data_IF_578433317651
#
_entry.id   IF_578433317651
#
_cell.length_a   1.000
_cell.length_b   1.000
_cell.length_c   1.000
_cell.angle_alpha   90.00
_cell.angle_beta   90.00
_cell.angle_gamma   90.00
#
_symmetry.space_group_name_H-M   'P 1'
#
loop_
_entity.id
_entity.type
_entity.pdbx_description
1 polymer ?
#
# COMPACT_ATOMS: atom_id res chain seq x y z
N UNK A 1 5.56 -21.79 11.23
CA UNK A 1 6.88 -22.24 10.34
C UNK A 1 8.05 -20.75 10.85
N UNK A 2 9.04 -21.23 10.89
CA UNK A 2 10.14 -20.33 11.10
C UNK A 2 10.17 -19.29 9.70
N UNK A 3 9.82 -18.15 10.07
CA UNK A 3 10.61 -16.93 9.00
C UNK A 3 11.74 -16.79 8.31
N UNK A 4 12.77 -17.28 7.54
CA UNK A 4 13.88 -17.09 7.33
C UNK A 4 13.97 -15.96 5.88
N UNK A 5 12.81 -16.19 5.38
CA UNK A 5 12.96 -15.14 3.73
C UNK A 5 12.26 -13.93 3.80
N UNK A 6 12.36 -13.03 3.90
CA UNK A 6 11.53 -11.64 3.56
C UNK A 6 11.93 -11.12 2.43
N UNK A 7 10.32 -10.41 1.35
CA UNK A 7 10.75 -9.43 0.86
C UNK A 7 10.22 -7.88 0.96
N UNK A 8 11.08 -7.19 1.37
CA UNK A 8 11.26 -5.81 1.58
C UNK A 8 10.38 -4.70 -0.15
N UNK A 9 8.87 -4.40 0.50
CA UNK A 9 8.51 -3.61 -0.60
C UNK A 9 8.64 -2.71 0.09
N UNK A 10 8.99 -1.73 -1.03
CA UNK A 10 9.18 0.20 -0.97
C UNK A 10 8.72 0.89 -2.39
N UNK A 11 7.98 1.74 -1.47
CA UNK A 11 7.55 3.28 -2.34
C UNK A 11 8.50 3.72 -2.73
N UNK A 12 8.55 4.07 -4.38
CA UNK A 12 9.63 4.64 -4.89
C UNK A 12 9.85 6.45 -4.12
N UNK A 13 11.26 7.03 -4.11
CA UNK A 13 11.25 8.34 -3.85
C UNK A 13 10.63 9.20 -4.93
N UNK A 14 10.25 9.07 -6.26
CA UNK A 14 10.29 10.25 -6.81
C UNK A 14 8.40 9.52 -7.61
N UNK A 15 8.33 10.78 -7.25
CA UNK A 15 6.75 10.24 -8.73
C UNK A 15 6.40 11.77 -8.87
N UNK A 16 6.94 13.22 -8.15
CA UNK A 16 7.30 13.87 -9.20
C UNK A 16 8.45 14.22 -9.81
N UNK A 17 8.77 14.45 -11.19
CA UNK A 17 9.82 14.58 -11.75
C UNK A 17 9.88 16.05 -11.86
N UNK A 18 10.47 17.01 -10.60
CA UNK A 18 10.71 18.57 -10.49
C UNK A 18 11.19 18.39 -12.53
N UNK A 19 10.32 18.43 -13.13
CA UNK A 19 10.80 19.32 -14.88
C UNK A 19 10.63 18.18 -15.75
N UNK A 20 9.70 17.30 -15.22
CA UNK A 20 9.71 16.54 -17.00
C UNK A 20 7.96 16.03 -16.47
N UNK A 21 6.91 16.31 -16.46
CA UNK A 21 5.70 16.49 -17.12
C UNK A 21 5.45 17.58 -18.08
N UNK A 22 5.17 18.19 -19.38
CA UNK A 22 5.15 18.53 -20.49
C UNK A 22 3.16 19.32 -20.41
N UNK A 23 2.57 19.36 -19.46
CA UNK A 23 1.43 19.26 -19.33
C UNK A 23 0.85 19.65 -17.89
N UNK A 24 1.02 19.88 -16.94
CA UNK A 24 0.73 20.05 -15.32
C UNK A 24 1.72 21.64 -15.74
N UNK A 25 1.07 22.46 -14.75
CA UNK A 25 1.33 23.61 -14.15
C UNK A 25 2.43 23.29 -13.01
N UNK A 26 3.69 24.01 -13.08
CA UNK A 26 4.36 23.88 -12.21
C UNK A 26 3.79 24.32 -10.66
N UNK A 27 4.05 23.40 -9.54
CA UNK A 27 3.56 23.71 -8.46
C UNK A 27 4.29 24.89 -7.87
N UNK A 28 4.20 26.19 -7.95
CA UNK A 28 4.79 27.39 -7.70
C UNK A 28 4.39 27.71 -5.53
N UNK A 29 3.88 26.95 -5.05
CA UNK A 29 3.77 27.90 -3.72
C UNK A 29 4.71 26.78 -2.86
N UNK A 30 5.83 27.77 -2.40
CA UNK A 30 7.16 27.40 -1.63
C UNK A 30 7.38 26.53 -0.35
N UNK A 31 5.60 26.81 0.13
CA UNK A 31 5.05 25.65 1.16
C UNK A 31 5.00 24.45 1.10
N UNK A 32 3.98 24.27 -0.13
CA UNK A 32 3.58 23.35 -0.58
C UNK A 32 4.93 22.32 -1.30
N UNK A 33 6.00 22.82 -1.60
CA UNK A 33 7.11 22.09 -2.49
C UNK A 33 8.31 21.77 -0.93
N UNK A 34 8.06 22.44 -0.03
CA UNK A 34 8.96 22.23 1.59
C UNK A 34 8.50 21.09 1.61
N UNK A 35 7.20 20.94 1.89
CA UNK A 35 6.14 19.98 2.38
C UNK A 35 6.31 19.04 1.89
N UNK A 36 6.14 18.69 0.56
CA UNK A 36 6.32 17.64 -0.21
C UNK A 36 8.01 17.15 -0.31
N UNK A 37 8.84 18.30 -0.27
CA UNK A 37 10.55 18.08 0.31
C UNK A 37 10.27 17.19 1.27
N UNK A 38 9.89 17.54 2.59
CA UNK A 38 9.93 16.57 3.60
C UNK A 38 9.24 15.57 3.51
N UNK A 39 8.00 15.42 3.04
CA UNK A 39 7.44 14.12 2.77
C UNK A 39 8.47 13.34 2.68
N UNK A 40 9.31 13.22 1.04
CA UNK A 40 10.32 12.62 0.79
C UNK A 40 11.19 12.37 1.61
N UNK A 41 11.71 13.17 2.01
CA UNK A 41 12.90 12.82 3.15
C UNK A 41 12.27 12.13 4.76
N UNK A 42 11.15 12.41 4.96
CA UNK A 42 10.59 11.42 6.56
C UNK A 42 10.60 10.00 5.69
N UNK A 43 9.95 9.61 4.15
CA UNK A 43 9.72 8.59 3.82
C UNK A 43 11.18 7.85 3.83
N UNK A 44 12.30 8.72 2.96
CA UNK A 44 13.54 7.89 3.02
C UNK A 44 14.33 7.55 4.06
N UNK A 45 14.32 8.46 5.16
CA UNK A 45 14.73 8.43 6.43
C UNK A 45 13.55 7.02 6.90
N UNK A 46 12.63 6.49 6.73
CA UNK A 46 11.69 5.08 7.46
C UNK A 46 11.99 4.24 6.71
N UNK A 47 12.76 4.37 5.07
CA UNK A 47 13.21 3.29 4.88
C UNK A 47 14.50 2.79 5.10
N UNK A 48 15.38 3.64 5.23
CA UNK A 48 17.06 3.62 5.89
C UNK A 48 16.63 2.64 7.23
N UNK A 49 15.58 2.97 8.23
CA UNK A 49 15.28 2.84 9.60
C UNK A 49 14.66 0.93 9.34
N UNK A 50 14.21 1.00 8.79
CA UNK A 50 13.45 -0.39 8.24
C UNK A 50 14.79 -1.36 7.95
N UNK A 51 15.39 -0.90 6.85
CA UNK A 51 16.59 -1.48 6.39
C UNK A 51 17.65 -1.99 7.49
N UNK A 52 17.44 -1.04 8.28
CA UNK A 52 18.66 -0.73 9.59
C UNK A 52 18.60 -2.29 10.47
N UNK A 53 17.22 -2.05 10.42
CA UNK A 53 16.90 -3.17 11.82
C UNK A 53 16.48 -4.32 10.70
N UNK A 54 16.42 -4.53 9.55
CA UNK A 54 16.52 -5.66 9.14
C UNK A 54 17.99 -6.64 8.77
N UNK A 55 18.86 -5.47 8.60
CA UNK A 55 20.66 -5.76 8.66
C UNK A 55 20.91 -6.65 10.12
N UNK A 56 20.33 -6.14 11.08
CA UNK A 56 20.54 -6.60 12.35
C UNK A 56 19.67 -7.84 12.84
N UNK A 57 18.95 -8.35 11.84
CA UNK A 57 18.14 -9.55 12.17
C UNK A 57 19.09 -10.45 11.59
N UNK A 58 18.76 -11.88 11.97
CA UNK A 58 19.37 -13.41 11.59
C UNK A 58 18.27 -14.00 10.33
N UNK A 59 17.48 -13.02 9.52
CA UNK A 59 16.64 -13.14 8.09
C UNK A 59 17.26 -12.83 7.34
N UNK A 60 17.31 -13.72 5.83
CA UNK A 60 17.66 -13.45 4.63
C UNK A 60 16.44 -12.15 4.27
N UNK A 61 16.89 -11.06 3.45
CA UNK A 61 15.76 -10.36 2.99
C UNK A 61 16.08 -9.51 1.76
N UNK A 62 15.39 -9.38 0.84
CA UNK A 62 15.59 -8.61 -0.74
C UNK A 62 14.74 -7.30 -0.59
N UNK A 63 15.03 -6.37 -1.02
CA UNK A 63 14.36 -5.16 -1.37
C UNK A 63 14.10 -5.27 -2.55
N UNK A 64 12.66 -4.89 -3.31
CA UNK A 64 12.27 -4.54 -4.62
C UNK A 64 11.16 -2.86 -4.35
N UNK A 65 11.42 -2.46 -5.60
CA UNK A 65 10.66 -1.14 -5.80
C UNK A 65 9.09 -1.64 -5.76
N UNK A 66 7.80 -0.97 -5.06
CA UNK A 66 6.73 -1.43 -6.22
C UNK A 66 6.76 -1.54 -7.90
N UNK A 67 7.00 -0.16 -8.30
CA UNK A 67 7.52 -0.44 -9.34
C UNK A 67 7.80 -0.91 -10.20
N UNK A 68 8.74 -2.36 -9.68
CA UNK A 68 9.34 -3.13 -10.26
C UNK A 68 8.32 -4.53 -10.16
N UNK A 69 7.41 -4.36 -9.46
CA UNK A 69 6.62 -5.49 -9.21
C UNK A 69 6.13 -5.85 -10.85
N UNK A 70 6.65 -7.17 -11.15
CA UNK A 70 6.16 -7.70 -12.72
C UNK A 70 5.31 -8.99 -12.23
N UNK A 71 5.93 -9.84 -11.13
CA UNK A 71 5.60 -10.96 -11.25
C UNK A 71 5.02 -11.37 -9.75
N UNK A 72 3.77 -12.34 -9.94
CA UNK A 72 3.54 -12.85 -8.49
C UNK A 72 4.37 -12.80 -7.59
N UNK A 73 4.18 -12.72 -6.30
CA UNK A 73 5.47 -12.57 -5.16
C UNK A 73 5.31 -14.33 -4.52
N UNK A 74 6.36 -14.60 -4.56
CA UNK A 74 6.57 -16.10 -3.94
C UNK A 74 8.19 -16.23 -3.52
N UNK A 75 7.61 -17.77 -2.67
CA UNK A 75 9.18 -18.14 -2.29
C UNK A 75 9.69 -17.42 -1.04
N UNK A 76 9.04 -16.22 -0.42
CA UNK A 76 9.03 -15.63 1.53
C UNK A 76 7.86 -15.95 2.12
N UNK A 77 8.32 -15.95 3.34
CA UNK A 77 7.65 -16.25 5.02
C UNK A 77 6.69 -14.97 4.68
N UNK A 78 7.43 -14.03 4.13
CA UNK A 78 6.52 -12.35 4.85
C UNK A 78 6.91 -11.45 4.04
N UNK A 79 6.28 -10.48 3.37
CA UNK A 79 6.14 -9.59 2.78
C UNK A 79 5.99 -8.39 3.71
N UNK A 80 6.85 -7.01 3.77
CA UNK A 80 6.86 -6.23 4.23
C UNK A 80 7.33 -4.78 3.12
N UNK A 81 5.61 -4.18 3.79
CA UNK A 81 5.67 -2.96 2.43
C UNK A 81 5.86 -1.32 3.47
N UNK A 82 7.05 -0.53 3.27
CA UNK A 82 7.38 0.50 3.32
C UNK A 82 6.61 1.78 2.83
N UNK A 83 5.68 2.07 3.08
CA UNK A 83 5.06 3.56 2.70
C UNK A 83 3.45 3.19 3.03
N UNK A 84 2.45 3.74 2.70
CA UNK A 84 1.11 3.55 3.14
C UNK A 84 0.19 2.68 2.64
N UNK A 85 -1.00 2.82 3.13
CA UNK A 85 -2.24 1.91 2.53
C UNK A 85 -2.13 1.07 0.50
N UNK A 86 -1.62 2.12 0.55
CA UNK A 86 -1.35 2.20 -1.29
C UNK A 86 -0.19 1.22 -1.71
N UNK A 87 0.86 1.04 -1.19
CA UNK A 87 1.71 0.35 -0.69
C UNK A 87 1.17 -1.09 -0.47
N UNK A 88 0.77 -1.53 0.20
CA UNK A 88 0.05 -2.26 0.69
C UNK A 88 -0.96 -3.05 -0.34
N UNK A 89 -1.84 -1.95 -0.81
CA UNK A 89 -2.80 -2.29 -1.85
C UNK A 89 -2.01 -2.90 -2.95
N UNK A 90 -0.90 -2.44 -3.40
CA UNK A 90 0.25 -2.52 -4.75
C UNK A 90 0.42 -4.61 -4.17
N UNK A 91 1.09 -4.34 -3.36
CA UNK A 91 1.58 -5.65 -3.33
C UNK A 91 0.18 -6.82 -3.03
N UNK A 92 -0.48 -6.55 -2.39
CA UNK A 92 -1.82 -7.54 -2.31
C UNK A 92 -2.59 -7.99 -4.06
N UNK A 93 -2.12 -7.20 -4.69
CA UNK A 93 -2.64 -7.29 -6.56
C UNK A 93 -1.76 -8.56 -7.20
N UNK A 94 0.04 -8.54 -6.45
CA UNK A 94 0.97 -9.59 -6.85
C UNK A 94 0.63 -10.79 -5.98
N UNK A 95 -0.42 -10.97 -4.60
CA UNK A 95 0.31 -12.01 -3.79
C UNK A 95 -1.43 -12.81 -3.32
N UNK A 96 -1.47 -14.55 -3.49
CA UNK A 96 -2.30 -15.35 -3.15
C UNK A 96 -2.17 -14.84 -1.16
N UNK A 97 -2.82 -15.85 -0.82
CA UNK A 97 -3.43 -16.44 0.73
C UNK A 97 -2.09 -17.05 1.49
N UNK A 98 -1.06 -17.59 0.23
CA UNK A 98 0.48 -18.27 1.39
C UNK A 98 0.74 -17.08 2.11
N UNK A 99 1.24 -16.14 1.84
CA UNK A 99 2.36 -15.45 2.21
C UNK A 99 1.39 -14.04 2.43
N UNK A 100 1.86 -13.94 4.44
CA UNK A 100 1.50 -12.84 5.35
C UNK A 100 1.90 -11.32 4.72
N UNK A 101 1.83 -10.23 4.89
CA UNK A 101 1.88 -8.89 4.87
C UNK A 101 1.83 -7.93 5.54
N UNK A 102 2.73 -7.41 6.26
CA UNK A 102 3.35 -6.53 7.32
C UNK A 102 3.59 -5.13 6.22
N UNK A 103 2.26 -4.23 6.78
CA UNK A 103 2.41 -3.00 6.42
C UNK A 103 3.11 -1.82 7.55
N UNK A 104 3.91 -1.22 6.68
CA UNK A 104 4.74 -0.49 7.71
C UNK A 104 4.12 1.22 7.13
N UNK A 105 3.66 1.98 7.62
CA UNK A 105 3.69 3.50 7.56
C UNK A 105 4.88 4.35 7.71
N UNK A 106 5.13 4.51 6.66
CA UNK A 106 6.62 5.48 6.67
C UNK A 106 6.38 7.10 7.11
N UNK A 107 5.26 7.27 6.77
CA UNK A 107 4.98 8.88 6.63
C UNK A 107 3.83 9.25 7.03
N UNK A 108 3.20 8.42 8.78
CA UNK A 108 1.86 8.89 9.23
C UNK A 108 1.27 10.02 9.37
N UNK A 109 -0.29 10.44 9.24
CA UNK A 109 -0.31 12.20 9.21
C UNK A 109 -0.05 12.40 11.28
N UNK A 110 0.01 13.63 10.77
CA UNK A 110 0.28 13.72 12.54
C UNK A 110 -0.72 15.22 12.68
N UNK A 111 -1.29 15.27 13.59
CA UNK A 111 -2.68 16.19 13.93
C UNK A 111 -2.56 17.59 13.96
N UNK A 112 -1.28 18.04 14.54
CA UNK A 112 -0.69 18.69 14.37
C UNK A 112 0.21 20.12 13.40
N UNK A 113 0.61 19.12 12.33
CA UNK A 113 1.09 19.73 11.44
C UNK A 113 -0.32 19.96 10.39
N UNK A 114 -1.18 19.01 10.34
CA UNK A 114 -2.77 19.55 9.67
C UNK A 114 -3.28 20.30 10.25
N UNK A 115 -3.53 20.78 11.51
CA UNK A 115 -3.82 22.15 12.31
C UNK A 115 -3.35 23.63 11.67
N UNK A 116 -1.85 23.00 11.82
CA UNK A 116 -1.08 24.28 11.29
C UNK A 116 -1.26 24.45 10.10
N UNK A 117 -1.20 23.84 8.89
CA UNK A 117 -1.66 24.17 7.83
C UNK A 117 -3.05 24.03 6.92
N UNK A 118 -3.93 23.91 8.13
CA UNK A 118 -5.69 23.67 7.49
C UNK A 118 -6.17 24.71 6.63
N UNK A 119 -5.17 25.72 6.85
CA UNK A 119 -5.64 27.21 6.15
C UNK A 119 -4.81 27.50 4.32
N UNK A 120 -4.20 26.40 4.45
CA UNK A 120 -3.57 27.07 2.93
C UNK A 120 -3.22 26.00 2.41
N UNK A 121 -2.90 24.62 2.58
CA UNK A 121 -3.46 23.05 1.97
C UNK A 121 -3.15 22.31 2.64
N UNK A 122 -4.38 20.96 2.24
CA UNK A 122 -4.13 19.63 3.20
C UNK A 122 -2.55 18.76 2.62
N UNK A 123 -2.36 19.02 4.55
CA UNK A 123 -0.91 18.41 4.51
C UNK A 123 -1.65 16.69 5.36
N UNK A 124 -2.56 16.47 5.06
CA UNK A 124 -2.61 15.10 5.42
C UNK A 124 -1.84 14.52 4.83
N UNK A 125 -1.12 13.26 5.55
CA UNK A 125 -0.50 12.40 5.01
C UNK A 125 -1.19 10.64 5.46
N UNK A 126 0.21 9.94 5.17
CA UNK A 126 -0.69 8.55 5.23
C UNK A 126 -1.56 7.91 6.50
N UNK A 127 -2.72 7.55 6.19
CA UNK A 127 -3.59 7.24 7.43
C UNK A 127 -3.07 5.42 8.54
N UNK A 128 -2.39 5.16 7.12
CA UNK A 128 -3.05 3.93 7.39
C UNK A 128 -3.33 2.72 7.84
N UNK A 129 -4.15 2.75 7.31
CA UNK A 129 -5.59 2.21 8.09
C UNK A 129 -4.88 0.38 7.86
N UNK A 130 -4.44 0.08 7.08
CA UNK A 130 -3.76 -1.11 6.60
C UNK A 130 -2.40 -1.43 7.51
N UNK A 131 -1.94 -0.32 7.82
CA UNK A 131 -0.31 -0.70 8.14
C UNK A 131 -0.62 -0.89 9.65
N UNK A 132 -0.22 -2.21 9.82
CA UNK A 132 -0.25 -2.59 11.29
C UNK A 132 1.27 -2.11 12.00
N UNK A 133 2.40 -1.40 11.65
CA UNK A 133 3.35 -0.77 12.18
C UNK A 133 3.85 1.02 11.49
N UNK A 134 4.43 1.69 12.10
CA UNK A 134 4.90 2.56 11.57
C UNK A 134 6.94 2.59 11.93
N UNK A 135 7.12 3.44 11.64
CA UNK A 135 8.95 3.92 12.21
C UNK A 135 9.08 3.66 13.80
N UNK A 136 8.27 3.94 14.69
CA UNK A 136 8.50 4.23 16.26
C UNK A 136 7.69 2.83 16.56
N UNK A 137 7.55 1.86 16.16
CA UNK A 137 7.20 -0.24 16.71
C UNK A 137 7.36 -0.95 15.42
N UNK A 138 8.06 -0.84 14.47
CA UNK A 138 8.54 -1.34 13.54
C UNK A 138 9.75 -2.76 13.97
N UNK A 139 10.88 -2.36 14.38
CA UNK A 139 11.27 -3.44 15.41
C UNK A 139 11.00 -3.91 16.14
N UNK A 140 9.79 -3.87 17.17
CA UNK A 140 9.12 -4.48 18.10
C UNK A 140 8.21 -5.53 17.37
N UNK A 141 7.61 -4.82 16.20
CA UNK A 141 6.35 -5.60 15.42
C UNK A 141 7.11 -6.62 14.88
N UNK A 142 8.63 -6.89 14.45
CA UNK A 142 9.13 -7.80 13.61
C UNK A 142 9.47 -8.57 14.58
N UNK A 143 10.20 -8.46 15.34
CA UNK A 143 10.32 -9.06 17.02
C UNK A 143 9.02 -10.31 16.90
N UNK A 144 8.02 -9.67 17.53
CA UNK A 144 7.30 -10.61 17.49
C UNK A 144 6.37 -11.12 16.81
N UNK A 145 6.67 -10.60 15.25
CA UNK A 145 6.42 -11.97 14.40
C UNK A 145 7.53 -12.64 13.94
N UNK A 146 8.74 -12.70 14.36
CA UNK A 146 10.03 -13.72 13.99
C UNK A 146 9.57 -14.81 15.17
N UNK A 147 9.51 -13.66 16.75
CA UNK A 147 9.22 -14.54 17.44
C UNK A 147 7.88 -15.62 17.78
N UNK A 148 6.90 -15.46 16.97
CA UNK A 148 5.53 -16.07 16.67
C UNK A 148 4.69 -15.74 17.80
N UNK A 149 4.94 -14.68 18.50
CA UNK A 149 3.71 -13.82 19.27
C UNK A 149 2.95 -13.09 18.91
N UNK A 150 3.18 -12.75 17.03
CA UNK A 150 1.67 -11.78 16.27
C UNK A 150 1.76 -13.09 15.37
N UNK A 151 0.57 -12.86 14.97
CA UNK A 151 -0.20 -14.03 14.24
C UNK A 151 -0.66 -12.96 12.88
N UNK A 152 -1.01 -13.33 11.75
CA UNK A 152 -1.53 -12.79 10.55
C UNK A 152 -3.03 -12.85 10.97
N UNK A 153 -3.77 -12.14 10.56
CA UNK A 153 -5.57 -12.23 10.20
C UNK A 153 -5.58 -12.22 8.74
N UNK A 154 -6.64 -12.82 8.58
CA UNK A 154 -7.35 -13.43 6.96
C UNK A 154 -8.23 -12.08 6.69
N UNK A 155 -8.40 -11.80 5.38
CA UNK A 155 -8.90 -10.56 4.91
C UNK A 155 -9.42 -11.05 3.81
N UNK A 156 -10.40 -10.66 3.58
CA UNK A 156 -11.63 -11.52 2.41
C UNK A 156 -11.19 -10.23 1.64
N UNK A 157 -10.82 -10.84 0.17
CA UNK A 157 -11.04 -9.92 -1.02
C UNK A 157 -11.72 -10.26 -2.38
N UNK A 158 -12.28 -9.23 -3.32
CA UNK A 158 -13.37 -9.20 -3.85
C UNK A 158 -12.58 -9.96 -5.05
N UNK A 159 -13.33 -11.08 -5.77
CA UNK A 159 -12.98 -11.83 -6.72
C UNK A 159 -14.32 -11.19 -7.62
N UNK A 160 -13.77 -10.87 -8.85
CA UNK A 160 -14.63 -10.15 -10.22
C UNK A 160 -14.62 -10.93 -11.23
N UNK A 161 -15.63 -10.93 -11.83
CA UNK A 161 -15.40 -12.09 -13.72
C UNK A 161 -16.51 -10.58 -14.23
N UNK A 162 -15.66 -10.06 -15.87
CA UNK A 162 -15.98 -9.55 -17.03
C UNK A 162 -16.21 -10.25 -17.63
N UNK A 163 -17.78 -10.67 -17.89
CA UNK A 163 -18.30 -11.25 -19.41
C UNK A 163 -17.87 -12.61 -19.41
N UNK A 164 -18.16 -12.83 -17.74
CA UNK A 164 -17.82 -14.62 -17.25
C UNK A 164 -16.52 -14.85 -17.28
N UNK A 165 -15.38 -14.20 -17.92
CA UNK A 165 -14.18 -13.87 -17.15
C UNK A 165 -13.33 -13.97 -16.03
N UNK A 166 -13.40 -14.83 -15.65
CA UNK A 166 -12.55 -14.25 -14.02
C UNK A 166 -11.22 -13.24 -14.20
N UNK A 167 -11.03 -11.95 -13.48
CA UNK A 167 -9.93 -11.49 -13.61
C UNK A 167 -8.91 -11.86 -12.65
N UNK A 168 -7.52 -11.45 -13.18
CA UNK A 168 -6.58 -11.90 -12.22
C UNK A 168 -6.25 -11.67 -10.75
N UNK A 169 -6.90 -10.67 -10.35
CA UNK A 169 -6.91 -9.98 -9.50
C UNK A 169 -7.66 -9.89 -8.70
N UNK A 170 -7.51 -9.67 -7.19
CA UNK A 170 -8.16 -10.07 -6.54
C UNK A 170 -8.66 -8.17 -5.59
N UNK A 171 -9.58 -7.99 -5.60
CA UNK A 171 -9.66 -6.51 -5.19
C UNK A 171 -9.44 -6.20 -3.67
N UNK A 172 -8.53 -5.63 -3.23
CA UNK A 172 -8.62 -5.77 -1.35
C UNK A 172 -10.20 -4.75 -0.75
N UNK A 173 -9.99 -2.97 -1.53
CA UNK A 173 -10.70 -2.29 -1.07
C UNK A 173 -12.17 -1.99 -1.81
N UNK A 174 -12.20 -2.18 -3.19
CA UNK A 174 -13.43 -1.48 -3.69
C UNK A 174 -12.99 -1.96 -5.13
N UNK A 175 -14.22 -1.79 -6.09
CA UNK A 175 -14.39 -2.25 -7.35
C UNK A 175 -14.61 -0.60 -8.08
N UNK A 176 -14.17 -0.22 -8.75
CA UNK A 176 -14.72 1.49 -9.40
C UNK A 176 -15.25 0.42 -10.95
N UNK A 177 -16.23 0.63 -11.34
CA UNK A 177 -16.98 0.24 -12.55
C UNK A 177 -17.74 2.00 -13.42
N UNK A 178 -16.82 2.23 -14.15
CA UNK A 178 -17.07 3.50 -14.59
C UNK A 178 -17.23 3.82 -15.93
N UNK A 179 -17.74 4.62 -16.99
CA UNK A 179 -17.84 4.89 -18.29
C UNK A 179 -16.20 5.75 -18.38
N UNK A 180 -15.55 5.41 -19.31
CA UNK A 180 -14.17 5.17 -19.93
C UNK A 180 -13.92 7.49 -20.05
N UNK A 181 -15.23 7.90 -20.34
CA UNK A 181 -14.82 9.04 -20.39
C UNK A 181 -15.51 9.77 -19.08
N UNK A 182 -15.04 10.83 -18.70
CA UNK A 182 -15.22 11.14 -16.97
C UNK A 182 -16.56 12.13 -17.22
N UNK A 183 -17.02 12.53 -18.09
CA UNK A 183 -17.76 13.36 -18.46
C UNK A 183 -19.12 12.87 -18.96
N UNK A 184 -19.15 11.40 -19.09
CA UNK A 184 -20.44 10.85 -19.29
C UNK A 184 -20.58 9.87 -18.32
N UNK A 185 -22.18 9.64 -18.23
CA UNK A 185 -22.87 8.89 -17.21
C UNK A 185 -22.88 7.86 -17.66
N UNK A 186 -22.37 6.65 -16.45
CA UNK A 186 -22.50 5.66 -16.46
C UNK A 186 -24.13 4.45 -16.50
N UNK A 187 -24.23 3.65 -17.21
CA UNK A 187 -25.65 3.02 -16.73
C UNK A 187 -25.41 1.62 -15.97
N UNK A 188 -26.35 1.38 -15.38
CA UNK A 188 -25.91 0.03 -14.71
C UNK A 188 -27.42 -0.47 -14.71
N UNK A 189 -27.47 -1.80 -14.50
CA UNK A 189 -28.63 -2.55 -14.03
C UNK A 189 -27.75 -3.59 -12.93
N UNK A 190 -28.42 -3.61 -11.24
CA UNK A 190 -27.96 -4.51 -10.66
C UNK A 190 -28.46 -6.03 -10.35
N UNK A 191 -28.00 -6.87 -9.88
CA UNK A 191 -28.68 -8.00 -9.29
C UNK A 191 -28.16 -8.44 -8.57
N UNK A 192 -28.61 -8.92 -7.08
CA UNK A 192 -27.90 -9.10 -6.34
C UNK A 192 -29.02 -10.50 -6.16
N UNK A 193 -27.28 -11.52 -6.00
CA UNK A 193 -28.05 -12.95 -5.76
C UNK A 193 -27.40 -13.37 -4.17
N UNK A 194 -28.35 -13.66 -3.59
CA UNK A 194 -28.33 -14.39 -2.21
C UNK A 194 -27.65 -16.11 -2.61
N UNK A 195 -26.95 -16.45 -1.98
CA UNK A 195 -26.79 -18.05 -1.92
C UNK A 195 -27.64 -18.62 -1.27
N UNK A 196 -28.38 -19.64 -1.96
CA UNK A 196 -29.70 -20.53 -1.52
C UNK A 196 -31.08 -19.91 -2.50
N UNK A 197 -31.30 -18.84 -3.07
CA UNK A 197 -32.37 -19.14 -3.95
C UNK A 197 -31.90 -19.10 -5.41
N UNK A 198 -32.36 -20.87 -6.45
CA UNK A 198 -32.47 -20.67 -7.48
C UNK A 198 -33.36 -19.79 -8.11
N UNK A 199 -32.50 -19.44 -9.30
CA UNK A 199 -33.51 -18.36 -9.99
C UNK A 199 -34.20 -19.12 -11.39
N UNK A 200 -35.66 -19.21 -10.39
CA UNK A 200 -36.79 -19.50 -11.38
C UNK A 200 -36.89 -18.73 -12.61
N UNK A 201 -36.30 -19.40 -13.91
CA UNK A 201 -36.89 -18.01 -14.88
C UNK A 201 -38.33 -18.01 -15.80
#
# INVERSE_FOLDING_TARGET
>A
MAIRRLLLLLKPFNVYPFGQSKNLPPITNPQVLRYLDNRRKVHKDAVNFCQDILRQKSVDWEPILRTDLLQPIRGFDLVITVGGDGTLLQASHFMDDSIPVLGVNSDPTQVEEVEEFSGDFDATRSTGHLCAATVKNFEQVLDDILGGQKIPSNISRMSVSANSQLLSTYALNDILIAHPCPATVSRFSFKIQRDGESCTH
#
